data_IF_249813907569
#
_entry.id   IF_249813907569
#
_cell.length_a   1.000
_cell.length_b   1.000
_cell.length_c   1.000
_cell.angle_alpha   90.00
_cell.angle_beta   90.00
_cell.angle_gamma   90.00
#
_symmetry.space_group_name_H-M   'P 1'
#
loop_
_entity.id
_entity.type
_entity.pdbx_description
1 polymer ?
#
# COMPACT_ATOMS: atom_id res chain seq x y z
N UNK A 1 -57.92 24.40 32.26
CA UNK A 1 -56.72 25.27 31.90
C UNK A 1 -56.75 24.88 30.60
N UNK A 2 -56.48 25.75 29.72
CA UNK A 2 -56.49 26.28 28.42
C UNK A 2 -55.05 25.66 28.29
N UNK A 3 -55.12 24.87 26.80
CA UNK A 3 -53.75 23.80 25.98
C UNK A 3 -53.33 25.57 25.49
N UNK A 4 -52.10 25.63 25.78
CA UNK A 4 -51.48 26.80 25.37
C UNK A 4 -50.85 26.51 23.69
N UNK A 5 -51.18 27.28 22.69
CA UNK A 5 -51.05 26.69 21.35
C UNK A 5 -49.12 26.86 20.95
N UNK A 6 -48.99 25.83 20.32
CA UNK A 6 -47.49 25.05 20.55
C UNK A 6 -46.80 26.41 19.30
N UNK A 7 -45.87 27.04 20.32
CA UNK A 7 -45.30 28.24 19.15
C UNK A 7 -44.31 27.58 17.67
N UNK A 8 -44.36 27.56 16.81
CA UNK A 8 -43.52 27.45 15.77
C UNK A 8 -42.57 28.28 15.44
N UNK A 9 -41.32 27.68 16.09
CA UNK A 9 -40.29 27.96 15.66
C UNK A 9 -39.54 27.83 14.72
N UNK A 10 -39.37 29.51 13.54
CA UNK A 10 -38.96 29.21 12.47
C UNK A 10 -37.22 28.63 12.62
N UNK A 11 -36.68 28.21 10.63
CA UNK A 11 -35.58 27.61 10.99
C UNK A 11 -34.24 28.93 11.07
N UNK A 12 -33.05 28.97 11.52
CA UNK A 12 -32.01 29.76 11.72
C UNK A 12 -31.25 29.81 10.26
N UNK A 13 -30.67 30.65 9.46
CA UNK A 13 -30.02 30.73 8.86
C UNK A 13 -28.13 30.19 9.50
N UNK A 14 -27.38 29.46 9.02
CA UNK A 14 -26.46 28.84 9.20
C UNK A 14 -25.86 29.95 10.24
N UNK A 15 -25.44 31.01 9.55
CA UNK A 15 -24.64 31.80 10.18
C UNK A 15 -25.27 31.78 11.97
N UNK A 16 -26.24 32.27 11.52
CA UNK A 16 -27.23 32.18 13.10
C UNK A 16 -27.27 31.35 14.15
N UNK A 17 -27.58 29.84 13.37
CA UNK A 17 -27.08 29.05 13.99
C UNK A 17 -25.73 28.29 14.56
N UNK A 18 -24.87 28.86 13.79
CA UNK A 18 -23.24 28.69 14.27
C UNK A 18 -23.19 29.72 15.28
N UNK A 19 -23.79 30.54 15.72
CA UNK A 19 -23.65 31.91 16.70
C UNK A 19 -24.18 31.42 17.86
N UNK A 20 -25.24 30.46 17.80
CA UNK A 20 -26.30 29.83 18.81
C UNK A 20 -25.51 28.61 19.12
N UNK A 21 -24.82 27.94 18.24
CA UNK A 21 -23.94 26.81 19.26
C UNK A 21 -22.97 27.37 19.84
N UNK A 22 -21.87 28.16 18.72
CA UNK A 22 -20.59 28.74 19.72
C UNK A 22 -21.26 28.94 21.05
N UNK A 23 -22.02 29.91 20.97
CA UNK A 23 -22.45 30.88 22.40
C UNK A 23 -22.73 30.09 23.80
N UNK A 24 -23.55 28.43 23.45
CA UNK A 24 -23.92 27.35 24.18
C UNK A 24 -22.22 26.24 24.37
N UNK A 25 -21.04 26.31 23.77
CA UNK A 25 -20.36 25.54 23.69
C UNK A 25 -19.08 26.19 24.31
N UNK A 26 -18.97 27.49 23.91
CA UNK A 26 -17.43 28.35 24.67
C UNK A 26 -17.73 29.85 25.58
N UNK A 27 -19.33 30.02 25.40
CA UNK A 27 -20.02 31.15 26.05
C UNK A 27 -19.45 32.59 25.26
N UNK A 28 -19.17 32.35 23.98
CA UNK A 28 -18.25 33.52 23.39
C UNK A 28 -19.23 33.40 22.32
N UNK A 29 -19.58 34.95 21.34
CA UNK A 29 -19.80 35.00 20.15
C UNK A 29 -18.78 35.23 19.26
N UNK A 30 -17.47 35.56 19.80
CA UNK A 30 -16.10 35.72 18.78
C UNK A 30 -15.68 34.45 18.21
N UNK A 31 -15.61 34.15 17.36
CA UNK A 31 -14.66 33.05 17.07
C UNK A 31 -13.24 33.23 16.01
N UNK A 32 -12.88 33.70 16.34
CA UNK A 32 -11.50 34.20 15.63
C UNK A 32 -10.32 33.31 16.03
N UNK A 33 -10.51 33.22 17.41
CA UNK A 33 -9.91 32.19 18.54
C UNK A 33 -9.80 30.35 17.73
N UNK A 34 -10.44 29.95 17.13
CA UNK A 34 -11.16 28.82 16.81
C UNK A 34 -11.04 28.19 15.53
N UNK A 35 -9.49 28.20 15.34
CA UNK A 35 -9.51 28.31 13.70
C UNK A 35 -10.22 26.74 12.76
N UNK A 36 -10.14 26.12 13.86
CA UNK A 36 -10.54 24.60 13.75
C UNK A 36 -11.86 24.15 13.62
N UNK A 37 -12.80 25.23 14.32
CA UNK A 37 -14.39 25.16 14.38
C UNK A 37 -15.07 25.58 12.66
N UNK A 38 -13.80 26.32 12.25
CA UNK A 38 -13.95 27.37 10.82
C UNK A 38 -14.27 26.10 9.78
N UNK A 39 -13.57 25.04 9.68
CA UNK A 39 -13.88 23.53 8.87
C UNK A 39 -15.13 22.81 9.26
N UNK A 40 -15.17 22.79 11.32
CA UNK A 40 -16.12 21.08 11.37
C UNK A 40 -17.83 22.13 11.62
N UNK A 41 -17.59 23.54 12.10
CA UNK A 41 -18.48 24.00 12.39
C UNK A 41 -19.70 24.20 11.12
N UNK A 42 -19.46 24.51 9.71
CA UNK A 42 -20.54 24.60 8.72
C UNK A 42 -21.12 22.60 8.78
N UNK A 43 -20.53 21.60 8.92
CA UNK A 43 -20.94 20.49 8.57
C UNK A 43 -21.76 19.97 10.02
N UNK A 44 -21.61 20.70 10.85
CA UNK A 44 -22.75 20.29 12.13
C UNK A 44 -23.92 20.99 11.87
N UNK A 45 -23.91 22.09 11.47
CA UNK A 45 -24.66 22.97 11.29
C UNK A 45 -25.49 22.29 10.48
N UNK A 46 -25.26 21.78 9.13
CA UNK A 46 -25.72 21.05 8.29
C UNK A 46 -26.91 20.24 8.91
N UNK A 47 -26.37 19.18 9.72
CA UNK A 47 -26.84 18.58 10.28
C UNK A 47 -27.94 19.22 11.47
N UNK A 48 -28.00 20.29 11.75
CA UNK A 48 -29.15 20.49 12.94
C UNK A 48 -30.10 21.49 11.88
N UNK A 49 -29.87 21.45 10.21
CA UNK A 49 -30.93 22.26 10.08
C UNK A 49 -31.69 23.30 10.44
N UNK A 50 -30.81 24.29 10.53
CA UNK A 50 -31.01 25.54 10.90
C UNK A 50 -32.29 25.54 11.88
N UNK A 51 -32.27 24.16 12.96
CA UNK A 51 -33.08 24.04 14.61
C UNK A 51 -32.38 24.94 15.34
N UNK A 52 -32.84 25.92 15.95
CA UNK A 52 -31.84 26.68 17.16
C UNK A 52 -31.83 25.48 18.54
N UNK A 53 -32.74 24.71 18.57
CA UNK A 53 -32.65 23.90 19.83
C UNK A 53 -31.28 22.85 19.46
N UNK A 54 -31.51 22.63 18.28
CA UNK A 54 -30.21 21.06 18.01
C UNK A 54 -28.70 21.80 18.45
N UNK A 55 -28.70 23.12 17.16
CA UNK A 55 -27.84 23.83 17.84
C UNK A 55 -27.18 24.68 19.56
N UNK A 56 -28.29 24.45 19.85
CA UNK A 56 -28.05 24.43 21.45
C UNK A 56 -28.04 23.53 22.29
N UNK A 57 -28.91 22.49 21.88
CA UNK A 57 -27.93 20.97 22.50
C UNK A 57 -26.59 20.60 22.47
N UNK A 58 -26.37 20.94 21.28
CA UNK A 58 -25.36 20.17 20.87
C UNK A 58 -24.09 21.16 21.66
N UNK A 59 -24.23 22.33 21.21
CA UNK A 59 -23.32 23.17 22.00
C UNK A 59 -23.26 23.22 23.60
N UNK A 60 -24.53 22.84 23.89
CA UNK A 60 -24.33 22.78 25.34
C UNK A 60 -23.60 21.53 25.93
N UNK A 61 -23.96 20.01 24.86
CA UNK A 61 -23.24 18.91 24.72
C UNK A 61 -21.43 19.35 24.86
N UNK A 62 -21.14 19.76 23.82
CA UNK A 62 -19.81 20.27 23.73
C UNK A 62 -19.18 20.92 24.95
N UNK A 63 -20.09 21.84 25.37
CA UNK A 63 -19.48 22.78 26.86
C UNK A 63 -19.17 22.23 27.70
N UNK A 64 -20.63 20.89 28.02
CA UNK A 64 -19.99 19.74 28.82
C UNK A 64 -19.29 18.82 28.76
N UNK A 65 -18.87 18.52 27.61
CA UNK A 65 -17.84 17.08 27.31
C UNK A 65 -16.90 17.54 26.96
N UNK A 66 -16.27 18.73 28.06
CA UNK A 66 -14.94 19.51 28.24
C UNK A 66 -13.58 18.24 28.51
N UNK A 67 -14.47 17.13 29.60
CA UNK A 67 -13.43 16.09 29.51
C UNK A 67 -13.66 14.59 29.21
N UNK A 68 -12.89 13.80 28.85
CA UNK A 68 -13.21 12.46 28.57
C UNK A 68 -14.52 11.48 29.47
N UNK A 69 -14.53 11.92 30.71
CA UNK A 69 -15.38 11.49 31.38
C UNK A 69 -16.82 11.80 31.18
N UNK A 70 -17.14 12.52 30.69
CA UNK A 70 -18.09 13.54 30.26
C UNK A 70 -19.26 12.93 29.37
N UNK A 71 -18.08 11.66 28.52
CA UNK A 71 -18.82 10.63 27.65
C UNK A 71 -19.58 9.23 28.52
N UNK A 72 -19.60 9.76 29.49
CA UNK A 72 -20.54 9.04 30.50
C UNK A 72 -21.98 9.02 30.12
N UNK A 73 -22.20 10.21 30.07
CA UNK A 73 -24.00 11.04 29.80
C UNK A 73 -24.09 10.63 28.53
N UNK A 74 -23.23 10.19 27.49
CA UNK A 74 -23.90 10.00 25.75
C UNK A 74 -23.88 8.44 25.73
N UNK A 75 -25.19 7.84 26.35
CA UNK A 75 -25.27 6.24 26.16
C UNK A 75 -25.90 5.99 25.22
N UNK A 76 -26.45 7.07 24.72
CA UNK A 76 -27.21 6.89 23.33
C UNK A 76 -26.70 6.80 22.18
N UNK A 77 -25.38 6.93 21.90
CA UNK A 77 -24.38 7.07 20.94
C UNK A 77 -23.99 5.38 19.93
N UNK A 78 -23.65 5.73 19.07
CA UNK A 78 -24.06 5.04 17.76
C UNK A 78 -23.51 5.19 16.97
N UNK A 79 -23.09 4.52 15.78
CA UNK A 79 -21.86 4.84 14.64
C UNK A 79 -20.73 4.90 15.21
N UNK A 80 -20.63 5.84 14.73
CA UNK A 80 -18.91 6.27 14.50
C UNK A 80 -17.98 7.29 16.02
N UNK A 81 -17.54 7.11 16.65
CA UNK A 81 -17.03 7.25 18.08
C UNK A 81 -15.44 8.05 17.66
N UNK A 82 -14.97 9.35 17.43
CA UNK A 82 -13.68 9.61 17.18
C UNK A 82 -13.48 10.12 18.58
N UNK A 83 -12.33 10.01 19.21
CA UNK A 83 -11.90 10.51 20.37
C UNK A 83 -10.22 10.90 20.24
N UNK A 84 -10.24 12.11 19.93
CA UNK A 84 -8.65 12.95 20.04
C UNK A 84 -7.71 13.29 21.34
N UNK A 85 -6.97 13.84 20.55
CA UNK A 85 -6.36 14.79 22.08
C UNK A 85 -6.20 13.72 23.00
N UNK A 86 -5.66 12.35 23.44
CA UNK A 86 -6.24 11.60 24.13
C UNK A 86 -4.93 11.64 25.09
N UNK A 87 -3.42 11.99 24.96
CA UNK A 87 -2.55 12.42 25.54
C UNK A 87 -2.80 13.51 27.22
N UNK A 88 -3.98 14.10 26.67
CA UNK A 88 -4.43 15.34 28.01
C UNK A 88 -5.48 14.41 29.01
N UNK A 89 -5.86 13.28 28.87
CA UNK A 89 -6.22 12.38 29.68
C UNK A 89 -5.30 12.02 31.09
N UNK A 90 -4.83 12.86 32.16
CA UNK A 90 -4.20 12.75 32.92
C UNK A 90 -4.62 11.78 34.17
N UNK A 91 -5.90 11.74 34.16
CA UNK A 91 -6.58 10.41 35.18
C UNK A 91 -7.03 9.27 34.37
N UNK A 92 -6.58 7.54 34.92
CA UNK A 92 -7.17 6.64 34.45
C UNK A 92 -8.40 6.32 35.11
N UNK A 93 -8.95 6.74 35.69
CA UNK A 93 -10.34 6.83 36.40
C UNK A 93 -11.08 7.88 35.71
N UNK A 94 -10.89 8.82 34.78
CA UNK A 94 -11.94 9.65 33.60
C UNK A 94 -11.86 8.80 32.83
N UNK A 95 -10.86 7.77 32.16
CA UNK A 95 -11.06 7.10 30.90
C UNK A 95 -12.05 6.06 31.20
N UNK A 96 -11.85 5.16 32.55
CA UNK A 96 -13.02 4.75 32.82
C UNK A 96 -14.19 5.33 33.03
N UNK A 97 -14.53 5.94 33.67
CA UNK A 97 -15.65 6.87 33.72
C UNK A 97 -16.24 7.24 32.23
N UNK A 98 -15.63 7.36 31.24
CA UNK A 98 -16.21 7.49 29.89
C UNK A 98 -16.93 6.61 29.43
N UNK A 99 -16.91 4.70 30.10
CA UNK A 99 -18.41 4.11 29.61
C UNK A 99 -18.26 3.77 28.18
N UNK A 100 -17.22 3.52 27.59
CA UNK A 100 -17.23 2.77 26.19
C UNK A 100 -17.99 1.49 26.08
N UNK A 101 -17.75 0.57 27.57
CA UNK A 101 -18.50 -0.40 27.39
C UNK A 101 -20.42 -0.45 27.55
N UNK A 102 -20.49 0.48 27.61
CA UNK A 102 -21.81 1.00 27.95
C UNK A 102 -22.42 1.58 26.70
N UNK A 103 -21.91 1.47 26.04
CA UNK A 103 -21.98 2.23 24.45
C UNK A 103 -21.89 1.20 23.11
N UNK A 104 -23.54 0.64 23.35
CA UNK A 104 -23.61 -1.24 22.72
C UNK A 104 -23.63 -0.82 21.21
N UNK A 105 -24.17 0.36 20.37
CA UNK A 105 -24.87 0.37 19.33
C UNK A 105 -23.20 1.14 18.99
N UNK A 106 -22.32 1.30 19.23
CA UNK A 106 -21.17 1.95 18.74
C UNK A 106 -20.66 0.50 17.34
N UNK A 107 -20.37 1.30 16.13
CA UNK A 107 -19.81 0.27 15.19
C UNK A 107 -18.10 0.84 14.58
N UNK A 108 -17.87 1.93 14.64
CA UNK A 108 -16.79 2.62 14.77
C UNK A 108 -16.34 3.20 15.43
N UNK A 109 -14.71 2.78 16.39
CA UNK A 109 -14.08 3.27 17.74
C UNK A 109 -12.60 3.77 17.05
N UNK A 110 -12.20 5.42 16.91
CA UNK A 110 -10.77 5.98 16.77
C UNK A 110 -10.51 6.12 17.63
N UNK A 111 -9.30 6.01 18.14
CA UNK A 111 -8.72 6.86 19.28
C UNK A 111 -7.31 7.69 18.77
N UNK A 112 -6.82 8.72 19.03
CA UNK A 112 -5.88 9.45 18.58
C UNK A 112 -5.56 10.21 19.51
N UNK A 113 -4.02 10.39 19.89
CA UNK A 113 -3.03 10.95 19.87
C UNK A 113 -2.39 12.04 19.08
N UNK A 114 -1.85 13.32 19.68
CA UNK A 114 -1.61 14.52 18.79
C UNK A 114 -0.35 14.06 18.97
N UNK A 115 0.42 13.90 20.09
CA UNK A 115 1.77 14.11 20.19
C UNK A 115 2.68 12.10 21.12
N UNK A 116 3.49 11.84 20.26
CA UNK A 116 3.92 10.88 20.69
C UNK A 116 5.21 11.53 21.82
N UNK A 117 5.61 12.41 22.46
CA UNK A 117 6.62 12.89 22.77
C UNK A 117 6.39 13.32 24.29
N UNK A 118 4.99 13.42 25.13
CA UNK A 118 4.23 13.61 25.83
C UNK A 118 4.03 12.46 26.46
N UNK A 119 5.20 12.23 27.57
CA UNK A 119 5.09 11.66 28.61
C UNK A 119 4.38 11.99 29.46
N UNK A 120 3.34 12.68 29.82
CA UNK A 120 2.08 13.35 30.53
C UNK A 120 1.05 12.01 30.75
N UNK A 121 1.09 11.17 29.83
CA UNK A 121 -0.12 10.50 29.54
C UNK A 121 0.33 9.11 30.63
N UNK A 122 -1.05 8.64 31.25
CA UNK A 122 -0.97 7.63 31.80
C UNK A 122 -0.72 6.06 31.27
N UNK A 123 0.05 5.08 30.90
CA UNK A 123 -0.01 3.94 30.30
C UNK A 123 -1.35 3.32 30.15
N UNK A 124 -2.27 3.80 31.34
CA UNK A 124 -3.15 2.77 31.62
C UNK A 124 -4.42 2.83 30.80
N UNK A 125 -4.29 4.44 30.00
CA UNK A 125 -5.53 4.55 29.94
C UNK A 125 -6.52 3.93 28.75
N UNK A 126 -5.61 3.68 27.32
CA UNK A 126 -6.58 2.42 27.03
C UNK A 126 -6.98 1.09 27.19
N UNK A 127 -5.82 0.67 28.02
CA UNK A 127 -6.77 -0.71 28.98
C UNK A 127 -8.16 -0.07 29.63
N UNK A 128 -8.56 1.50 30.01
CA UNK A 128 -9.15 1.35 30.74
C UNK A 128 -10.58 1.81 29.18
N UNK A 129 -10.34 2.20 28.32
CA UNK A 129 -11.09 2.38 27.00
C UNK A 129 -11.55 1.57 25.94
N UNK A 130 -11.67 0.46 27.04
CA UNK A 130 -12.32 -1.23 26.47
C UNK A 130 -13.62 -0.44 25.69
N UNK A 131 -13.42 -0.88 24.50
CA UNK A 131 -15.43 -0.80 23.83
C UNK A 131 -15.84 -2.08 23.81
N UNK A 132 -17.33 -1.96 23.82
CA UNK A 132 -18.35 -3.37 23.95
C UNK A 132 -17.82 -3.88 22.63
N UNK A 133 -18.28 -5.53 22.56
CA UNK A 133 -17.75 -6.05 21.93
C UNK A 133 -18.60 -6.20 20.12
N UNK A 134 -19.75 -4.96 19.88
CA UNK A 134 -19.82 -5.40 18.70
C UNK A 134 -19.54 -4.27 17.89
N UNK A 135 -18.17 -4.01 17.98
CA UNK A 135 -17.73 -3.16 17.66
C UNK A 135 -17.14 -3.69 16.38
N UNK A 136 -16.91 -2.77 14.84
CA UNK A 136 -16.64 -3.04 13.62
C UNK A 136 -15.16 -3.04 13.12
N UNK A 137 -14.98 -1.66 13.77
CA UNK A 137 -13.67 -1.07 13.25
C UNK A 137 -13.32 -0.64 14.42
N UNK A 138 -11.82 -0.71 14.60
CA UNK A 138 -10.96 0.34 15.55
C UNK A 138 -9.71 0.54 14.93
N UNK A 139 -9.75 1.98 15.49
CA UNK A 139 -8.54 2.81 14.75
C UNK A 139 -7.74 3.53 15.87
N UNK A 140 -6.40 2.66 15.86
CA UNK A 140 -5.61 3.52 17.08
C UNK A 140 -4.68 4.25 16.41
N UNK A 141 -3.84 5.45 16.88
CA UNK A 141 -3.17 5.99 16.30
C UNK A 141 -2.51 7.60 17.32
N UNK A 142 -1.08 6.83 17.36
CA UNK A 142 -0.20 7.64 18.38
C UNK A 142 -0.03 7.31 19.87
N UNK A 143 -0.57 6.10 19.73
CA UNK A 143 -0.72 5.33 21.17
C UNK A 143 1.12 4.99 21.59
N UNK A 144 1.10 6.16 22.81
CA UNK A 144 2.37 6.22 23.59
C UNK A 144 2.54 4.98 24.42
N UNK A 145 1.72 3.63 24.63
CA UNK A 145 2.10 3.43 25.44
C UNK A 145 2.91 1.61 24.65
N UNK A 146 3.69 0.80 25.97
CA UNK A 146 5.06 -0.10 25.33
C UNK A 146 4.16 -1.12 25.11
N UNK A 147 2.78 -1.57 25.05
CA UNK A 147 2.01 -2.76 24.83
C UNK A 147 0.80 -2.28 24.57
N UNK A 148 -0.19 -3.09 23.95
CA UNK A 148 -1.26 -2.49 23.73
C UNK A 148 -1.87 -3.48 25.26
N UNK A 149 -3.94 -3.11 25.30
CA UNK A 149 -4.16 -3.65 26.73
C UNK A 149 -4.42 -5.19 26.51
N UNK A 150 -4.74 -5.89 27.16
CA UNK A 150 -5.48 -7.02 26.99
C UNK A 150 -6.34 -7.60 26.73
N UNK A 151 -7.44 -6.71 26.36
CA UNK A 151 -8.70 -6.68 25.46
C UNK A 151 -8.33 -6.91 24.20
N UNK A 152 -7.42 -6.65 23.78
CA UNK A 152 -7.06 -5.76 21.64
C UNK A 152 -7.53 -7.43 20.67
N UNK A 153 -6.96 -8.12 21.47
CA UNK A 153 -6.71 -9.64 20.77
C UNK A 153 -7.62 -10.58 21.45
N UNK A 154 -8.69 -9.73 22.21
CA UNK A 154 -9.55 -11.21 23.18
C UNK A 154 -10.95 -11.36 22.54
N UNK A 155 -10.80 -12.89 21.95
CA UNK A 155 -12.15 -13.44 21.03
C UNK A 155 -13.40 -12.82 21.50
N UNK A 156 -13.37 -12.01 22.38
CA UNK A 156 -15.08 -11.62 22.66
C UNK A 156 -15.09 -10.39 21.04
N UNK A 157 -14.21 -10.27 20.39
CA UNK A 157 -13.99 -8.61 19.72
C UNK A 157 -14.47 -9.90 18.20
N UNK A 158 -15.36 -10.84 18.15
CA UNK A 158 -16.03 -11.38 17.37
C UNK A 158 -16.42 -10.73 16.40
N UNK A 159 -16.53 -9.76 16.38
CA UNK A 159 -17.44 -8.34 14.95
C UNK A 159 -16.66 -8.28 14.37
N UNK A 160 -15.11 -7.81 15.12
CA UNK A 160 -14.40 -6.76 14.53
C UNK A 160 -13.86 -7.14 13.10
N UNK A 161 -13.98 -6.19 12.37
CA UNK A 161 -13.93 -6.89 10.61
C UNK A 161 -12.51 -5.74 10.55
N UNK A 162 -12.25 -4.52 10.61
CA UNK A 162 -11.22 -3.51 10.53
C UNK A 162 -10.35 -3.58 11.64
N UNK A 163 -9.17 -3.46 11.37
CA UNK A 163 -8.53 -3.20 12.74
C UNK A 163 -7.12 -2.16 12.05
N UNK A 164 -6.91 -0.88 12.90
CA UNK A 164 -5.58 0.13 11.76
C UNK A 164 -4.91 0.33 13.47
N UNK A 165 -4.00 0.41 13.18
CA UNK A 165 -3.06 0.69 14.05
C UNK A 165 -1.97 1.68 13.54
N UNK A 166 -1.49 3.07 13.57
CA UNK A 166 -0.77 3.80 13.18
C UNK A 166 0.18 4.38 14.38
N UNK A 167 1.52 4.67 14.20
CA UNK A 167 1.90 5.91 14.58
C UNK A 167 2.47 5.85 16.31
N UNK A 168 1.91 4.21 16.56
CA UNK A 168 2.61 3.71 18.02
C UNK A 168 3.96 3.21 17.61
N UNK A 169 4.63 3.99 18.25
CA UNK A 169 6.37 3.77 17.33
C UNK A 169 6.89 3.35 19.00
N UNK A 170 6.41 3.26 20.21
CA UNK A 170 6.94 2.94 21.72
C UNK A 170 6.09 1.60 21.72
N UNK A 171 5.64 0.89 20.97
CA UNK A 171 4.53 -0.44 20.83
C UNK A 171 6.20 -1.65 20.60
N UNK A 172 6.34 -2.21 21.93
CA UNK A 172 7.17 -3.20 21.13
C UNK A 172 7.10 -4.39 20.97
N UNK A 173 5.69 -5.10 20.74
CA UNK A 173 5.06 -6.05 20.54
C UNK A 173 3.31 -6.04 20.20
N UNK A 174 3.10 -6.61 19.11
CA UNK A 174 1.68 -7.05 18.92
C UNK A 174 0.70 -7.16 19.80
N UNK A 175 -0.62 -7.41 19.79
CA UNK A 175 -1.36 -8.75 20.73
C UNK A 175 -1.68 -9.26 19.44
N UNK A 176 -2.60 -10.38 20.21
CA UNK A 176 -2.96 -11.87 19.75
C UNK A 176 -3.77 -11.57 18.61
N UNK A 177 -3.68 -10.67 17.49
CA UNK A 177 -4.91 -10.31 16.92
C UNK A 177 -5.77 -11.50 16.08
N UNK A 178 -4.72 -12.40 15.61
CA UNK A 178 -5.11 -13.74 14.82
C UNK A 178 -5.96 -14.64 15.49
N UNK A 179 -6.38 -14.08 16.83
CA UNK A 179 -7.46 -14.97 17.14
C UNK A 179 -8.94 -14.45 17.12
N UNK A 180 -8.83 -13.69 16.16
CA UNK A 180 -10.15 -12.77 15.77
C UNK A 180 -10.96 -12.77 14.38
N UNK A 181 -12.00 -13.31 14.62
CA UNK A 181 -12.99 -14.61 13.97
C UNK A 181 -12.92 -14.07 12.84
N UNK A 182 -13.45 -12.59 12.67
CA UNK A 182 -13.92 -11.78 11.61
C UNK A 182 -13.06 -10.71 11.28
N UNK A 183 -11.94 -10.78 11.79
CA UNK A 183 -10.80 -10.28 10.93
C UNK A 183 -10.94 -10.27 9.18
N UNK A 184 -11.45 -9.03 8.89
CA UNK A 184 -11.08 -8.94 6.97
C UNK A 184 -9.76 -7.93 6.59
N UNK A 185 -9.40 -6.57 7.19
CA UNK A 185 -8.95 -6.09 6.92
C UNK A 185 -7.86 -5.49 8.29
N UNK A 186 -6.32 -5.37 8.33
CA UNK A 186 -5.30 -5.24 9.19
C UNK A 186 -4.61 -4.19 8.67
N UNK A 187 -4.05 -3.46 9.18
CA UNK A 187 -3.42 -2.11 8.60
C UNK A 187 -2.25 -1.77 9.73
N UNK A 188 -1.26 -1.75 9.70
CA UNK A 188 0.05 -1.44 11.32
C UNK A 188 1.00 -0.88 10.51
N UNK A 189 0.84 0.48 10.63
CA UNK A 189 2.12 1.62 10.32
C UNK A 189 2.41 2.37 11.21
N UNK A 190 4.10 2.47 10.98
CA UNK A 190 4.70 3.12 12.48
C UNK A 190 4.47 2.40 13.29
N UNK A 191 5.01 1.03 13.47
CA UNK A 191 5.06 0.20 14.88
C UNK A 191 6.59 0.28 15.13
N UNK A 192 7.34 1.40 14.72
CA UNK A 192 8.88 1.70 14.91
C UNK A 192 9.57 0.26 15.92
N UNK A 193 8.99 0.40 17.85
CA UNK A 193 9.77 -0.23 18.05
C UNK A 193 9.37 -1.87 18.11
N UNK A 194 8.70 -2.55 17.48
CA UNK A 194 8.40 -3.94 17.24
C UNK A 194 9.62 -4.72 16.34
N UNK A 195 10.59 -5.63 17.14
CA UNK A 195 11.22 -5.94 16.41
C UNK A 195 10.99 -7.74 15.74
N UNK A 196 10.17 -8.29 16.38
CA UNK A 196 9.53 -9.73 16.05
C UNK A 196 7.63 -9.46 16.08
N UNK A 197 7.48 -10.24 14.42
CA UNK A 197 6.30 -10.43 14.37
C UNK A 197 6.22 -12.15 14.64
N UNK A 198 5.14 -12.80 15.55
CA UNK A 198 5.65 -14.00 15.84
C UNK A 198 4.27 -14.76 16.50
N UNK A 199 4.46 -15.55 17.74
CA UNK A 199 3.25 -16.40 18.24
C UNK A 199 2.77 -15.61 18.93
N UNK A 200 2.91 -14.22 18.97
CA UNK A 200 2.24 -13.14 20.20
C UNK A 200 1.20 -12.94 18.86
N UNK A 201 1.43 -12.39 18.10
CA UNK A 201 0.79 -11.83 16.99
C UNK A 201 -0.29 -12.98 16.47
N UNK A 202 -0.19 -14.15 16.53
CA UNK A 202 -1.01 -15.33 16.15
C UNK A 202 -2.18 -15.53 17.29
N UNK A 203 -1.41 -15.43 18.69
CA UNK A 203 -2.26 -16.02 19.73
C UNK A 203 -1.41 -17.64 19.98
N UNK A 204 -1.56 -17.65 21.38
CA UNK A 204 -1.16 -18.89 21.98
C UNK A 204 -2.10 -20.20 21.66
N UNK A 205 -1.80 -21.04 21.06
CA UNK A 205 -2.98 -22.27 21.29
C UNK A 205 -3.72 -22.05 19.99
N UNK A 206 -3.50 -20.90 18.74
CA UNK A 206 -4.48 -21.17 18.20
C UNK A 206 -3.90 -21.74 16.96
N UNK A 207 -5.26 -22.86 16.65
CA UNK A 207 -5.14 -23.87 15.16
C UNK A 207 -5.06 -23.37 14.00
N UNK A 208 -5.77 -22.23 14.21
CA UNK A 208 -6.21 -21.73 12.83
C UNK A 208 -6.22 -20.06 13.16
N UNK A 209 -4.90 -19.32 12.94
CA UNK A 209 -5.02 -18.09 13.23
C UNK A 209 -5.18 -17.38 11.62
N UNK A 210 -6.00 -16.36 11.94
CA UNK A 210 -6.67 -15.48 11.11
C UNK A 210 -7.39 -15.90 9.72
N UNK A 211 -8.76 -16.75 10.42
CA UNK A 211 -9.60 -17.13 9.22
C UNK A 211 -10.00 -16.80 8.79
N UNK A 212 -10.20 -15.51 8.65
CA UNK A 212 -11.02 -14.23 7.72
C UNK A 212 -10.57 -13.48 7.07
N UNK A 213 -9.14 -13.15 7.14
CA UNK A 213 -8.34 -11.81 6.91
C UNK A 213 -7.87 -11.87 5.49
N UNK A 214 -8.25 -10.93 4.91
CA UNK A 214 -9.08 -10.74 3.42
C UNK A 214 -7.53 -9.82 3.31
N UNK A 215 -7.25 -8.48 3.53
CA UNK A 215 -6.33 -7.65 3.24
C UNK A 215 -5.26 -7.39 4.73
N UNK A 216 -3.88 -7.60 4.56
CA UNK A 216 -2.56 -7.92 5.31
C UNK A 216 -1.73 -6.53 5.04
N UNK A 217 -1.26 -5.26 5.94
CA UNK A 217 -0.72 -3.73 5.15
C UNK A 217 0.52 -3.68 6.69
N UNK A 218 1.55 -3.76 6.58
CA UNK A 218 2.82 -3.18 7.29
C UNK A 218 3.52 -2.21 6.48
N UNK A 219 4.01 -1.02 6.95
CA UNK A 219 4.56 -0.28 6.84
C UNK A 219 5.54 0.46 7.80
N UNK A 220 6.19 0.90 7.51
CA UNK A 220 7.10 1.84 8.36
C UNK A 220 7.46 1.19 9.56
N UNK A 221 7.60 -0.19 9.73
CA UNK A 221 8.36 -1.11 10.89
C UNK A 221 9.97 -1.11 10.77
N UNK A 222 10.56 0.13 11.82
CA UNK A 222 11.23 0.16 11.64
C UNK A 222 12.63 -0.54 12.17
N UNK A 223 12.39 -1.03 13.14
CA UNK A 223 13.29 -2.06 13.57
C UNK A 223 12.80 -4.19 13.69
N UNK A 224 11.96 -3.88 12.81
CA UNK A 224 11.28 -5.10 12.80
C UNK A 224 12.51 -6.14 11.80
N UNK A 225 12.55 -7.39 12.22
CA UNK A 225 13.80 -8.20 11.64
C UNK A 225 13.30 -9.44 11.34
N UNK A 226 12.25 -9.86 12.38
CA UNK A 226 11.86 -11.79 11.86
C UNK A 226 10.40 -11.70 12.07
N UNK A 227 10.08 -12.41 11.08
CA UNK A 227 8.96 -12.82 10.62
C UNK A 227 8.78 -14.60 10.78
N UNK A 228 8.57 -14.51 12.15
CA UNK A 228 8.48 -16.11 12.69
C UNK A 228 7.21 -17.04 12.53
N UNK A 229 7.09 -17.58 11.28
CA UNK A 229 5.79 -18.58 11.29
C UNK A 229 4.82 -19.45 12.71
N UNK A 230 4.08 -19.82 12.37
CA UNK A 230 3.10 -19.96 13.07
C UNK A 230 3.88 -21.86 12.74
N UNK A 231 3.77 -22.22 13.61
CA UNK A 231 4.04 -24.09 13.68
C UNK A 231 3.40 -25.00 12.62
N UNK A 232 4.29 -25.61 11.25
CA UNK A 232 3.85 -25.93 10.14
C UNK A 232 2.73 -26.65 9.99
N UNK A 233 1.90 -27.16 10.89
CA UNK A 233 0.62 -28.12 11.04
C UNK A 233 -0.56 -27.08 10.49
N UNK A 234 -0.39 -25.59 10.39
CA UNK A 234 -1.48 -24.99 10.35
C UNK A 234 -1.47 -23.87 9.18
N UNK A 235 -2.63 -23.88 8.94
CA UNK A 235 -2.84 -22.74 7.42
C UNK A 235 -3.04 -21.43 8.88
N UNK A 236 -2.32 -20.32 8.31
CA UNK A 236 -2.29 -19.10 8.89
C UNK A 236 -2.89 -17.82 8.10
N UNK A 237 -3.47 -17.98 6.93
CA UNK A 237 -3.47 -17.41 6.68
C UNK A 237 -4.75 -17.78 4.91
N UNK A 238 -5.44 -18.39 5.24
CA UNK A 238 -6.44 -19.26 4.35
C UNK A 238 -7.33 -18.21 3.37
N UNK A 239 -7.07 -17.13 3.67
CA UNK A 239 -8.09 -16.24 3.30
C UNK A 239 -7.36 -14.63 2.31
N UNK A 240 -6.17 -15.10 2.80
CA UNK A 240 -5.62 -13.90 2.45
C UNK A 240 -5.41 -13.35 1.20
N UNK A 241 -5.87 -12.59 0.68
CA UNK A 241 -6.21 -11.55 -1.01
C UNK A 241 -4.70 -11.10 -0.87
N UNK A 242 -4.09 -9.93 -0.13
CA UNK A 242 -3.72 -8.66 -0.26
C UNK A 242 -2.80 -8.89 0.88
N UNK A 243 -1.58 -8.63 0.68
CA UNK A 243 -0.18 -8.42 1.24
C UNK A 243 0.86 -7.39 1.01
N UNK A 244 0.65 -6.20 1.93
CA UNK A 244 1.54 -5.57 1.64
C UNK A 244 2.72 -5.23 2.93
N UNK A 245 3.94 -5.28 2.38
CA UNK A 245 5.30 -5.06 3.41
C UNK A 245 5.91 -3.71 2.47
N UNK A 246 6.09 -2.49 3.72
CA UNK A 246 6.70 -1.08 2.85
C UNK A 246 7.43 -0.25 4.22
N UNK A 247 8.80 -0.32 3.68
CA UNK A 247 9.69 0.77 4.39
C UNK A 247 9.83 0.00 5.48
N UNK A 248 10.32 -1.38 5.61
CA UNK A 248 10.80 -2.36 7.04
C UNK A 248 12.09 -2.42 6.69
N UNK A 249 13.27 -1.77 6.70
CA UNK A 249 14.40 -1.91 6.49
C UNK A 249 15.16 -3.13 6.85
N UNK A 250 15.09 -3.48 8.26
CA UNK A 250 15.54 -4.33 8.85
C UNK A 250 15.28 -5.85 8.78
N UNK A 251 14.05 -5.67 8.04
CA UNK A 251 13.04 -6.94 7.27
C UNK A 251 13.99 -8.20 7.13
N UNK A 252 14.54 -9.17 7.76
CA UNK A 252 15.16 -10.36 7.21
C UNK A 252 14.88 -11.89 7.38
N UNK A 253 13.56 -11.62 7.67
CA UNK A 253 12.45 -13.05 8.00
C UNK A 253 12.14 -13.49 6.66
N UNK A 254 11.82 -14.89 6.42
CA UNK A 254 11.10 -15.27 5.55
C UNK A 254 9.26 -15.17 5.69
N UNK A 255 9.05 -14.59 4.24
CA UNK A 255 7.44 -14.55 4.62
C UNK A 255 6.91 -15.96 4.08
N UNK A 256 5.18 -15.52 4.79
CA UNK A 256 4.54 -16.88 5.07
C UNK A 256 4.71 -17.51 3.89
N UNK A 257 5.11 -18.85 3.57
CA UNK A 257 4.60 -19.87 2.41
C UNK A 257 3.32 -20.67 2.38
N UNK A 258 2.08 -20.07 3.02
CA UNK A 258 1.32 -21.28 2.22
C UNK A 258 0.08 -19.67 2.79
N UNK A 259 -0.29 -19.30 1.23
CA UNK A 259 -0.91 -18.23 0.95
C UNK A 259 -1.47 -18.48 -0.45
N UNK A 260 -3.11 -19.10 -0.12
CA UNK A 260 -3.35 -20.73 -1.78
C UNK A 260 -4.02 -19.21 -2.07
N UNK A 261 -4.70 -17.73 -1.83
CA UNK A 261 -6.10 -17.01 -2.15
C UNK A 261 -5.22 -16.03 -2.38
N UNK A 262 -3.86 -15.55 -2.38
CA UNK A 262 -2.96 -14.29 -2.51
C UNK A 262 -3.76 -14.03 -4.10
N UNK A 263 -3.91 -12.67 -4.36
CA UNK A 263 -4.13 -12.02 -5.75
C UNK A 263 -3.06 -11.03 -5.71
N UNK A 264 -3.18 -10.10 -4.77
CA UNK A 264 -1.92 -8.90 -4.59
C UNK A 264 -0.66 -9.26 -3.60
N UNK A 265 0.65 -9.27 -4.41
CA UNK A 265 1.59 -9.27 -3.49
C UNK A 265 2.66 -8.18 -3.80
N UNK A 266 2.62 -6.76 -3.03
CA UNK A 266 3.93 -5.80 -2.77
C UNK A 266 5.03 -5.49 -1.17
N UNK A 267 6.05 -5.09 -1.62
CA UNK A 267 6.84 -5.11 -0.91
C UNK A 267 7.65 -3.98 -1.85
N UNK A 268 7.71 -2.94 -0.63
CA UNK A 268 8.60 -1.96 -1.20
C UNK A 268 9.33 -1.34 -0.14
N UNK A 269 10.87 -0.63 -0.54
CA UNK A 269 11.64 -0.12 0.41
C UNK A 269 12.02 -1.36 1.78
N UNK A 270 12.56 -2.45 1.64
CA UNK A 270 13.01 -3.87 2.41
C UNK A 270 14.26 -4.14 2.05
N UNK A 271 15.12 -3.62 2.28
CA UNK A 271 16.66 -3.10 2.21
C UNK A 271 17.42 -4.43 2.10
N UNK A 272 16.77 -4.99 3.33
CA UNK A 272 17.68 -6.33 3.85
C UNK A 272 16.54 -7.46 3.10
N UNK A 273 15.42 -7.68 3.11
CA UNK A 273 14.81 -8.48 2.73
C UNK A 273 15.05 -9.86 1.52
N UNK A 274 15.58 -10.62 1.39
CA UNK A 274 15.73 -11.82 0.24
C UNK A 274 14.05 -12.27 0.01
N UNK A 275 13.08 -11.76 -1.21
CA UNK A 275 11.81 -12.02 -0.68
C UNK A 275 12.04 -13.34 -1.78
N UNK A 276 11.19 -14.45 -0.44
CA UNK A 276 10.75 -15.50 -1.13
C UNK A 276 9.85 -15.61 -2.12
N UNK A 277 9.38 -15.94 -2.85
CA UNK A 277 8.02 -16.09 -3.77
C UNK A 277 7.52 -17.54 -3.88
N UNK A 278 6.90 -17.71 -2.95
CA UNK A 278 6.36 -19.10 -3.15
C UNK A 278 5.53 -19.06 -4.62
N UNK A 279 4.81 -20.72 -4.66
CA UNK A 279 3.89 -20.60 -5.91
C UNK A 279 2.10 -20.53 -5.68
N UNK A 280 1.98 -18.79 -6.49
CA UNK A 280 0.35 -18.08 -5.66
C UNK A 280 -0.24 -18.49 -6.63
N UNK A 281 -1.42 -19.11 -7.11
CA UNK A 281 -1.67 -19.65 -8.13
C UNK A 281 -2.82 -18.86 -8.68
N UNK A 282 -3.20 -17.80 -7.55
CA UNK A 282 -3.92 -17.08 -7.75
C UNK A 282 -3.64 -15.31 -8.05
N UNK A 283 -2.24 -15.31 -8.15
CA UNK A 283 -1.45 -13.97 -8.08
C UNK A 283 -2.20 -13.15 -9.55
N UNK A 284 -2.44 -12.21 -9.18
CA UNK A 284 -2.55 -10.58 -10.66
C UNK A 284 -1.98 -10.20 -10.42
N UNK A 285 -1.40 -9.41 -9.25
CA UNK A 285 -0.20 -8.21 -9.60
C UNK A 285 0.50 -8.32 -8.30
N UNK A 286 1.95 -8.68 -8.90
CA UNK A 286 3.34 -8.45 -8.33
C UNK A 286 4.15 -7.37 -8.01
N UNK A 287 4.57 -7.17 -7.26
CA UNK A 287 5.45 -5.70 -6.86
C UNK A 287 6.70 -5.45 -5.97
N UNK A 288 7.56 -5.82 -6.51
CA UNK A 288 8.52 -5.75 -5.49
C UNK A 288 9.90 -4.50 -6.03
N UNK A 289 9.73 -3.84 -4.61
CA UNK A 289 10.57 -2.42 -5.09
C UNK A 289 11.71 -2.76 -3.65
N UNK A 290 12.96 -1.83 -3.84
CA UNK A 290 13.94 -2.03 -3.22
C UNK A 290 14.19 -2.90 -1.64
N UNK A 291 14.39 -4.07 -2.73
CA UNK A 291 14.37 -5.28 -1.77
C UNK A 291 15.80 -6.05 -1.93
N UNK A 292 16.46 -6.52 -0.96
CA UNK A 292 17.87 -7.04 -1.19
C UNK A 292 18.25 -7.93 -2.40
N UNK A 293 16.98 -8.88 -2.76
CA UNK A 293 17.67 -9.93 -3.58
C UNK A 293 15.66 -10.52 -3.73
N UNK A 294 15.56 -11.28 -5.07
CA UNK A 294 14.55 -12.34 -4.82
C UNK A 294 14.84 -13.89 -5.19
N UNK A 295 14.65 -14.80 -4.68
CA UNK A 295 14.92 -16.06 -4.66
C UNK A 295 13.71 -16.75 -4.78
N UNK A 296 14.04 -17.75 -5.31
CA UNK A 296 12.66 -18.89 -5.51
C UNK A 296 13.59 -20.15 -4.82
N UNK A 297 12.39 -20.74 -4.30
CA UNK A 297 12.76 -21.94 -3.57
C UNK A 297 11.74 -23.23 -3.96
N UNK A 298 10.53 -23.26 -4.85
CA UNK A 298 9.88 -24.23 -5.39
C UNK A 298 10.20 -25.05 -6.18
N UNK A 299 10.26 -26.11 -6.74
CA UNK A 299 10.54 -27.16 -7.89
C UNK A 299 9.53 -26.94 -8.68
N UNK A 300 8.00 -26.68 -8.28
CA UNK A 300 7.06 -26.40 -9.11
C UNK A 300 7.06 -25.19 -10.17
N UNK A 301 6.76 -24.91 -11.09
CA UNK A 301 6.29 -24.08 -12.17
C UNK A 301 5.78 -22.79 -11.43
N UNK A 302 6.66 -21.67 -11.18
CA UNK A 302 6.55 -20.51 -10.95
C UNK A 302 5.30 -20.19 -12.02
N UNK A 303 3.81 -19.17 -11.53
CA UNK A 303 3.48 -18.79 -12.66
C UNK A 303 3.33 -17.48 -11.92
N UNK A 304 3.99 -16.11 -12.35
CA UNK A 304 3.84 -14.91 -12.27
C UNK A 304 2.29 -14.02 -13.12
N UNK A 305 1.79 -13.11 -12.51
CA UNK A 305 0.88 -12.53 -12.66
C UNK A 305 0.99 -12.45 -14.22
N UNK A 306 -0.32 -11.75 -14.93
CA UNK A 306 -0.05 -11.23 -16.21
C UNK A 306 0.67 -9.49 -16.19
N UNK A 307 0.59 -8.77 -15.01
CA UNK A 307 1.27 -7.65 -14.59
C UNK A 307 2.28 -7.80 -13.64
N UNK A 308 2.92 -7.56 -13.82
CA UNK A 308 4.76 -7.63 -12.73
C UNK A 308 5.16 -6.33 -12.92
N UNK A 309 5.95 -5.67 -11.68
CA UNK A 309 6.75 -4.79 -11.54
C UNK A 309 7.85 -5.35 -10.70
N UNK A 310 9.46 -5.10 -11.02
CA UNK A 310 9.70 -5.44 -10.41
C UNK A 310 10.73 -3.91 -10.25
N UNK A 311 11.77 -3.64 -9.19
CA UNK A 311 12.79 -2.42 -8.93
C UNK A 311 13.99 -2.70 -7.80
N UNK A 312 14.87 -3.55 -8.09
CA UNK A 312 15.27 -4.34 -7.31
C UNK A 312 17.05 -3.66 -7.84
N UNK A 313 17.57 -2.72 -6.84
CA UNK A 313 18.29 -1.84 -7.45
C UNK A 313 20.36 -2.36 -7.43
N UNK A 314 19.97 -3.85 -6.24
CA UNK A 314 21.36 -4.08 -6.62
C UNK A 314 20.87 -5.41 -6.85
N UNK A 315 20.35 -5.79 -7.94
CA UNK A 315 19.78 -7.15 -8.71
C UNK A 315 20.87 -7.15 -9.70
N UNK A 316 21.59 -8.10 -9.86
CA UNK A 316 22.50 -8.25 -10.38
C UNK A 316 22.35 -9.13 -12.18
N UNK A 317 21.56 -10.36 -11.76
CA UNK A 317 21.39 -11.31 -12.04
C UNK A 317 19.55 -12.05 -11.91
N UNK A 318 18.51 -12.36 -11.90
CA UNK A 318 17.95 -13.23 -11.62
C UNK A 318 17.98 -14.65 -11.91
N UNK A 319 17.40 -15.49 -10.79
CA UNK A 319 17.50 -17.10 -11.24
C UNK A 319 16.72 -17.54 -11.98
N UNK A 320 17.25 -18.50 -12.78
CA UNK A 320 16.79 -19.35 -14.02
C UNK A 320 15.16 -19.60 -13.48
N UNK A 321 14.87 -19.81 -12.33
CA UNK A 321 13.57 -20.40 -11.88
C UNK A 321 12.52 -18.83 -11.80
N UNK A 322 12.65 -18.08 -11.56
CA UNK A 322 12.08 -17.06 -11.25
C UNK A 322 12.26 -16.58 -12.90
N UNK A 323 13.13 -16.85 -14.13
CA UNK A 323 12.84 -16.52 -15.32
C UNK A 323 12.12 -17.49 -15.96
N UNK A 324 11.74 -18.96 -15.94
CA UNK A 324 10.97 -19.61 -16.20
C UNK A 324 9.26 -19.11 -15.22
N UNK A 325 8.97 -18.66 -14.21
CA UNK A 325 7.64 -18.05 -13.76
C UNK A 325 7.15 -16.58 -14.84
N UNK A 326 8.46 -16.17 -15.26
CA UNK A 326 7.59 -14.89 -16.34
C UNK A 326 7.72 -15.28 -17.48
N UNK A 327 7.29 -16.43 -18.22
CA UNK A 327 7.03 -17.07 -19.49
C UNK A 327 5.72 -16.60 -19.80
N UNK A 328 4.91 -16.60 -18.67
CA UNK A 328 3.01 -16.09 -18.83
C UNK A 328 2.57 -14.94 -18.51
N UNK A 329 3.82 -13.87 -18.20
CA UNK A 329 3.63 -12.22 -18.09
C UNK A 329 3.75 -11.68 -19.32
N UNK A 330 2.41 -10.81 -19.66
CA UNK A 330 1.87 -9.81 -20.41
C UNK A 330 2.54 -9.16 -20.48
N UNK A 331 2.69 -8.13 -18.94
CA UNK A 331 3.12 -6.75 -19.16
C UNK A 331 4.32 -6.82 -17.97
N UNK A 332 5.33 -6.29 -18.63
CA UNK A 332 6.50 -6.59 -17.34
C UNK A 332 7.61 -5.08 -17.05
N UNK A 333 7.47 -4.57 -16.09
CA UNK A 333 8.22 -3.29 -15.39
C UNK A 333 8.95 -3.69 -14.78
N UNK A 334 10.37 -3.16 -15.33
CA UNK A 334 11.74 -2.94 -14.06
C UNK A 334 12.34 -1.49 -14.31
N UNK A 335 12.19 -1.07 -13.37
CA UNK A 335 12.54 0.38 -12.81
C UNK A 335 13.94 0.06 -12.39
N UNK A 336 14.45 0.83 -11.61
CA UNK A 336 15.92 1.44 -10.65
C UNK A 336 16.74 0.36 -10.60
N UNK A 337 16.33 -0.75 -11.29
CA UNK A 337 17.57 -2.01 -11.77
C UNK A 337 19.09 -1.45 -11.55
N UNK A 338 20.10 -0.93 -11.07
CA UNK A 338 21.41 -0.26 -11.20
C UNK A 338 22.11 -1.28 -11.71
N UNK A 339 22.58 -2.63 -10.98
CA UNK A 339 23.46 -3.87 -10.93
C UNK A 339 22.88 -4.68 -12.18
N UNK A 340 21.68 -4.43 -12.56
CA UNK A 340 20.93 -5.45 -13.52
C UNK A 340 21.90 -5.57 -15.16
N UNK A 341 22.32 -6.26 -15.11
CA UNK A 341 23.57 -6.35 -16.67
C UNK A 341 23.01 -6.93 -17.60
N UNK A 342 22.17 -7.25 -18.11
CA UNK A 342 21.52 -8.39 -19.03
C UNK A 342 20.09 -8.84 -18.56
N UNK A 343 19.40 -8.35 -20.03
CA UNK A 343 18.13 -9.08 -19.89
C UNK A 343 17.93 -10.43 -20.76
N UNK A 344 17.37 -11.38 -20.34
CA UNK A 344 17.61 -12.81 -21.22
C UNK A 344 16.91 -13.12 -22.40
N UNK A 345 17.37 -13.70 -22.89
CA UNK A 345 16.96 -14.73 -24.51
C UNK A 345 15.78 -15.50 -23.97
N UNK A 346 14.95 -16.07 -25.21
CA UNK A 346 13.87 -16.73 -25.12
C UNK A 346 13.17 -16.91 -24.49
N UNK A 347 12.86 -16.63 -22.97
CA UNK A 347 11.80 -17.15 -21.62
C UNK A 347 10.81 -16.59 -21.79
N UNK A 348 10.51 -15.08 -22.31
CA UNK A 348 9.65 -14.44 -22.89
C UNK A 348 8.30 -14.68 -23.61
N UNK A 349 7.60 -15.81 -23.49
CA UNK A 349 6.71 -16.42 -24.57
C UNK A 349 5.28 -15.42 -24.66
N UNK A 350 5.25 -14.64 -23.48
CA UNK A 350 3.27 -14.40 -23.33
C UNK A 350 3.79 -12.59 -23.59
N UNK A 351 5.19 -11.98 -23.53
CA UNK A 351 5.69 -11.17 -23.24
C UNK A 351 4.67 -10.09 -24.20
N UNK A 352 3.40 -9.12 -23.41
CA UNK A 352 2.87 -8.03 -25.03
C UNK A 352 3.68 -6.73 -24.74
N UNK A 353 3.98 -6.26 -23.35
CA UNK A 353 4.63 -4.47 -22.97
C UNK A 353 5.76 -5.21 -21.78
N UNK A 354 7.03 -4.06 -22.31
CA UNK A 354 7.83 -4.12 -21.87
C UNK A 354 8.48 -2.91 -21.20
N UNK A 355 8.58 -2.44 -20.61
CA UNK A 355 8.53 -0.93 -19.76
C UNK A 355 10.57 -1.08 -18.73
N UNK A 356 11.37 -0.54 -18.99
CA UNK A 356 12.59 -0.61 -18.55
C UNK A 356 13.74 1.18 -18.23
N UNK A 357 12.94 1.13 -16.85
CA UNK A 357 13.31 2.18 -16.79
C UNK A 357 14.85 2.47 -15.72
N UNK A 358 15.55 3.40 -15.96
CA UNK A 358 16.49 4.00 -14.61
C UNK A 358 17.84 2.29 -14.87
N UNK A 359 17.48 1.79 -15.45
CA UNK A 359 18.94 0.70 -15.53
C UNK A 359 20.18 0.77 -16.05
N UNK A 360 20.75 1.33 -14.94
CA UNK A 360 22.17 2.11 -15.57
C UNK A 360 23.26 0.81 -16.01
N UNK A 361 23.48 -0.33 -15.37
CA UNK A 361 24.27 -1.23 -15.96
C UNK A 361 23.96 -2.22 -16.88
N UNK A 362 22.78 -2.16 -17.24
CA UNK A 362 21.89 -2.67 -18.40
C UNK A 362 22.91 -2.53 -19.96
N UNK A 363 23.86 -3.68 -19.99
CA UNK A 363 24.35 -3.04 -21.88
C UNK A 363 23.72 -3.59 -22.55
N UNK A 364 23.08 -4.63 -22.72
CA UNK A 364 22.56 -5.23 -24.05
C UNK A 364 21.58 -5.96 -23.08
N UNK A 365 19.80 -5.57 -24.64
CA UNK A 365 18.64 -5.93 -24.15
C UNK A 365 18.51 -6.96 -25.46
N UNK A 366 18.49 -8.41 -25.51
CA UNK A 366 17.71 -9.29 -26.53
C UNK A 366 16.67 -9.61 -26.34
N UNK A 367 15.35 -9.57 -27.13
CA UNK A 367 13.68 -9.71 -27.46
C UNK A 367 13.53 -10.78 -28.54
N UNK A 368 13.41 -11.75 -28.56
CA UNK A 368 12.52 -12.70 -29.11
C UNK A 368 10.97 -13.15 -28.94
N UNK A 369 10.06 -12.22 -29.40
CA UNK A 369 9.07 -12.46 -28.04
C UNK A 369 7.22 -12.15 -29.14
N UNK A 370 6.50 -12.06 -28.85
CA UNK A 370 5.16 -11.85 -28.63
C UNK A 370 5.02 -10.24 -28.54
N UNK A 371 6.11 -9.12 -28.19
CA UNK A 371 6.21 -7.88 -27.54
C UNK A 371 5.73 -6.84 -28.42
N UNK A 372 5.02 -6.53 -28.25
CA UNK A 372 4.29 -5.25 -28.93
C UNK A 372 4.58 -3.66 -29.00
N UNK A 373 5.28 -3.44 -27.56
CA UNK A 373 5.13 -2.40 -26.83
C UNK A 373 6.33 -2.35 -26.33
N UNK A 374 7.89 -1.79 -26.29
CA UNK A 374 9.14 -1.29 -25.54
C UNK A 374 9.46 -0.20 -24.82
N UNK A 375 9.14 0.10 -23.78
CA UNK A 375 9.91 1.59 -23.44
C UNK A 375 11.12 1.75 -22.80
N UNK A 376 11.98 2.38 -22.71
CA UNK A 376 13.40 2.34 -22.51
C UNK A 376 13.39 3.53 -21.98
N UNK A 377 13.71 3.91 -20.44
CA UNK A 377 14.01 5.52 -19.93
C UNK A 377 15.07 5.13 -19.01
N UNK A 378 15.97 6.41 -19.17
CA UNK A 378 17.28 6.71 -18.52
C UNK A 378 18.08 5.61 -17.90
N UNK A 379 18.23 4.44 -19.18
CA UNK A 379 19.00 3.12 -19.47
C UNK A 379 20.95 3.70 -20.04
N UNK A 380 21.47 4.40 -18.67
CA UNK A 380 23.04 4.55 -19.28
C UNK A 380 24.05 3.88 -19.71
N UNK A 381 23.89 3.05 -19.68
CA UNK A 381 24.84 1.83 -20.37
C UNK A 381 24.70 0.98 -21.02
N UNK A 382 23.20 1.21 -21.72
CA UNK A 382 23.05 0.46 -22.81
C UNK A 382 23.58 0.84 -23.96
N UNK A 383 24.26 -0.12 -24.46
CA UNK A 383 25.38 -0.04 -25.79
C UNK A 383 24.20 -0.15 -26.97
N UNK A 384 23.73 -1.71 -26.63
CA UNK A 384 22.97 -2.12 -28.38
C UNK A 384 21.45 -3.12 -27.59
N UNK A 385 20.70 -2.56 -28.87
CA UNK A 385 19.13 -3.44 -28.40
C UNK A 385 19.37 -4.30 -29.74
N UNK A 386 19.03 -5.84 -29.61
CA UNK A 386 18.87 -6.23 -30.09
C UNK A 386 17.10 -7.02 -30.46
N UNK A 387 16.68 -6.53 -31.65
CA UNK A 387 15.23 -7.22 -31.55
C UNK A 387 15.90 -8.49 -32.84
N UNK A 388 15.53 -9.40 -32.51
CA UNK A 388 15.65 -10.33 -33.83
C UNK A 388 14.40 -10.22 -34.64
N UNK A 389 14.55 -10.12 -36.04
CA UNK A 389 13.38 -10.42 -36.72
C UNK A 389 14.43 -11.59 -37.46
N UNK A 390 13.79 -12.68 -37.13
CA UNK A 390 14.17 -13.97 -37.78
C UNK A 390 13.69 -13.89 -39.25
N UNK A 391 14.40 -13.22 -40.25
CA UNK A 391 14.00 -14.10 -41.38
C UNK A 391 15.18 -14.92 -41.84
N UNK A 392 14.70 -16.43 -41.72
CA UNK A 392 15.89 -17.29 -41.88
C UNK A 392 15.66 -17.08 -43.60
N UNK A 393 16.67 -16.79 -44.23
CA UNK A 393 16.65 -17.12 -45.88
C UNK A 393 17.82 -18.17 -45.56
N UNK A 394 17.19 -19.58 -46.46
CA UNK A 394 17.17 -20.52 -47.01
C UNK A 394 18.11 -21.67 -46.05
N UNK A 395 17.22 -22.94 -45.81
CA UNK A 395 17.68 -23.93 -45.08
C UNK A 395 17.02 -24.57 -44.13
N UNK A 396 15.82 -24.94 -44.26
CA UNK A 396 15.73 -26.00 -43.59
C UNK A 396 14.73 -26.02 -41.73
N UNK A 397 13.75 -25.79 -41.67
CA UNK A 397 12.65 -26.11 -40.91
C UNK A 397 12.97 -25.33 -39.32
N UNK A 398 11.97 -24.80 -38.78
CA UNK A 398 11.41 -24.39 -37.64
C UNK A 398 12.26 -23.10 -36.51
N UNK A 399 11.77 -22.33 -36.74
CA UNK A 399 10.16 -21.66 -36.27
C UNK A 399 10.35 -20.17 -36.43
N UNK A 400 8.90 -19.99 -37.24
CA UNK A 400 8.79 -18.05 -37.32
C UNK A 400 8.99 -17.71 -35.79
N UNK A 401 9.65 -16.15 -35.73
CA UNK A 401 9.70 -15.34 -34.67
C UNK A 401 10.06 -13.80 -35.44
N UNK A 402 8.72 -13.87 -36.23
CA UNK A 402 9.11 -12.15 -36.90
C UNK A 402 8.55 -11.29 -35.54
N UNK A 403 9.07 -10.07 -35.22
CA UNK A 403 8.86 -9.88 -34.21
C UNK A 403 7.51 -8.60 -34.52
N UNK A 404 7.10 -9.43 -33.54
CA UNK A 404 5.27 -7.82 -33.61
C UNK A 404 5.15 -6.69 -33.27
N UNK A 405 6.45 -6.13 -32.93
CA UNK A 405 6.83 -4.74 -32.13
C UNK A 405 6.10 -3.48 -33.36
N UNK A 406 5.19 -2.82 -32.60
CA UNK A 406 4.42 -1.58 -33.25
C UNK A 406 4.83 -0.74 -32.40
N UNK A 407 5.13 -0.54 -31.06
CA UNK A 407 5.57 0.96 -30.69
C UNK A 407 6.42 0.99 -29.75
N UNK A 408 7.78 1.39 -30.14
CA UNK A 408 9.38 1.74 -29.74
C UNK A 408 9.43 3.32 -29.22
N UNK A 409 9.55 3.09 -28.00
CA UNK A 409 9.86 4.37 -27.35
C UNK A 409 11.36 4.52 -26.54
N UNK A 410 12.53 5.24 -26.93
CA UNK A 410 13.80 5.46 -26.25
C UNK A 410 13.90 6.63 -25.73
N UNK A 411 14.18 6.71 -24.41
CA UNK A 411 14.78 8.07 -23.98
C UNK A 411 15.80 8.27 -22.91
N UNK A 412 16.22 9.25 -23.02
CA UNK A 412 17.79 9.42 -22.02
C UNK A 412 18.60 8.14 -22.36
N UNK A 413 19.25 7.41 -22.76
CA UNK A 413 20.03 6.65 -23.43
C UNK A 413 21.12 7.09 -23.91
N UNK A 414 22.18 7.89 -23.25
CA UNK A 414 23.07 8.49 -23.79
C UNK A 414 24.54 7.14 -24.87
N UNK A 415 24.68 6.25 -23.94
CA UNK A 415 25.49 5.06 -24.01
C UNK A 415 24.79 4.51 -25.75
N UNK A 416 23.79 4.58 -26.06
CA UNK A 416 23.18 3.12 -27.35
C UNK A 416 23.85 4.25 -28.65
N UNK A 417 25.09 2.92 -29.21
CA UNK A 417 24.83 3.38 -30.29
C UNK A 417 24.28 3.01 -31.44
N UNK A 418 23.37 1.51 -31.43
CA UNK A 418 22.88 1.31 -32.78
C UNK A 418 21.17 0.46 -32.26
N UNK A 419 20.46 0.75 -32.60
CA UNK A 419 19.17 0.39 -31.98
C UNK A 419 18.83 -1.88 -32.78
N UNK A 420 19.71 -2.12 -33.80
CA UNK A 420 19.28 -3.34 -33.92
C UNK A 420 21.20 -3.74 -34.57
N UNK A 421 21.72 -4.44 -33.82
CA UNK A 421 23.06 -4.85 -34.26
C UNK A 421 23.22 -6.46 -35.05
N UNK A 422 21.73 -6.99 -35.78
CA UNK A 422 21.59 -8.40 -36.27
C UNK A 422 21.14 -8.12 -37.51
N UNK A 423 20.54 -6.76 -37.81
CA UNK A 423 19.52 -6.73 -38.80
C UNK A 423 18.87 -5.45 -39.00
N UNK A 424 17.50 -5.28 -40.33
CA UNK A 424 16.54 -4.72 -40.12
C UNK A 424 15.59 -4.23 -39.00
N UNK A 425 15.48 -2.89 -38.71
CA UNK A 425 14.32 -2.70 -38.01
C UNK A 425 13.11 -3.67 -38.15
N UNK A 426 11.99 -4.14 -37.03
CA UNK A 426 10.74 -4.54 -37.20
C UNK A 426 9.81 -4.13 -38.38
N UNK A 427 9.71 -4.84 -39.14
CA UNK A 427 8.79 -4.42 -40.32
C UNK A 427 7.54 -4.46 -40.19
N UNK A 428 7.04 -4.48 -38.66
CA UNK A 428 5.87 -4.29 -37.94
C UNK A 428 5.26 -3.09 -37.08
N UNK A 429 6.75 -2.22 -36.98
CA UNK A 429 6.63 -1.18 -36.43
C UNK A 429 6.21 0.16 -36.54
N UNK A 430 5.17 0.36 -36.19
CA UNK A 430 4.56 1.60 -36.77
C UNK A 430 4.69 2.96 -35.97
N UNK A 431 4.85 3.10 -34.57
CA UNK A 431 5.64 4.10 -34.16
C UNK A 431 7.59 3.89 -33.42
N UNK A 432 7.96 5.15 -33.84
CA UNK A 432 9.36 5.38 -33.37
C UNK A 432 9.76 6.32 -32.39
N UNK A 433 9.74 6.40 -31.32
CA UNK A 433 10.16 7.79 -30.63
C UNK A 433 11.68 7.37 -29.96
N UNK A 434 12.59 8.26 -30.17
CA UNK A 434 13.97 8.49 -29.66
C UNK A 434 14.33 9.69 -29.11
N UNK A 435 14.27 9.94 -27.99
CA UNK A 435 15.04 11.37 -27.55
C UNK A 435 16.34 11.01 -26.04
N UNK A 436 17.23 12.25 -26.42
CA UNK A 436 18.21 12.40 -25.82
C UNK A 436 19.37 11.06 -26.17
N UNK A 437 19.30 10.61 -26.93
CA UNK A 437 20.33 9.41 -26.95
C UNK A 437 21.37 9.74 -27.83
N UNK A 438 22.57 10.47 -27.49
CA UNK A 438 23.86 10.91 -27.83
C UNK A 438 24.76 10.36 -28.51
N UNK A 439 25.09 9.30 -28.78
CA UNK A 439 25.71 8.22 -29.09
C UNK A 439 25.17 7.70 -30.01
N UNK A 440 23.77 7.47 -30.45
CA UNK A 440 23.28 7.21 -31.03
C UNK A 440 23.39 6.67 -32.87
N UNK A 441 24.35 6.39 -33.40
CA UNK A 441 25.10 6.50 -35.00
C UNK A 441 24.23 6.10 -36.36
N UNK A 442 23.39 4.78 -35.87
CA UNK A 442 22.86 4.29 -36.83
C UNK A 442 21.26 3.88 -36.37
N UNK A 443 20.41 3.73 -37.18
CA UNK A 443 18.78 3.32 -36.43
C UNK A 443 18.69 1.44 -37.14
N UNK A 444 19.57 1.31 -37.93
CA UNK A 444 19.55 0.18 -38.62
C UNK A 444 20.95 -0.43 -39.59
N UNK A 445 21.11 -1.46 -39.65
CA UNK A 445 22.59 -1.89 -40.49
C UNK A 445 22.31 -1.19 -41.83
N UNK A 446 21.18 -1.15 -42.60
CA UNK A 446 21.39 -0.84 -43.93
C UNK A 446 20.78 0.36 -43.95
N UNK A 447 20.13 1.21 -42.81
CA UNK A 447 19.78 2.59 -42.63
C UNK A 447 18.11 2.64 -43.31
N UNK A 448 17.62 1.34 -43.91
CA UNK A 448 16.51 1.63 -43.91
C UNK A 448 14.92 1.59 -42.72
N UNK A 449 14.10 2.40 -42.60
CA UNK A 449 12.74 2.46 -42.05
C UNK A 449 11.94 1.41 -42.18
N UNK A 450 11.09 1.01 -41.41
CA UNK A 450 10.13 -0.18 -41.59
C UNK A 450 9.19 0.67 -42.56
N UNK A 451 8.47 0.11 -43.23
CA UNK A 451 7.34 0.12 -44.43
C UNK A 451 5.85 0.20 -43.68
N UNK A 452 5.52 0.19 -42.48
CA UNK A 452 4.71 -0.27 -41.66
C UNK A 452 4.55 1.27 -40.40
N UNK A 453 6.00 2.16 -40.70
CA UNK A 453 5.94 3.53 -39.37
C UNK A 453 5.33 4.46 -40.08
N UNK A 454 4.25 4.93 -39.05
CA UNK A 454 3.22 6.18 -39.05
C UNK A 454 3.73 7.32 -38.51
N UNK A 455 5.01 7.30 -37.37
CA UNK A 455 5.28 8.12 -37.03
C UNK A 455 6.65 8.21 -36.30
N UNK A 456 7.18 9.06 -36.41
CA UNK A 456 8.53 8.63 -36.04
C UNK A 456 9.34 10.61 -35.27
N UNK A 457 9.50 10.19 -34.79
CA UNK A 457 10.26 11.47 -33.44
C UNK A 457 11.72 11.16 -33.21
N UNK A 458 12.72 11.71 -33.29
CA UNK A 458 13.69 11.75 -33.21
C UNK A 458 14.11 13.45 -32.33
N UNK A 459 14.78 13.19 -31.53
CA UNK A 459 14.91 14.42 -30.34
C UNK A 459 16.14 13.66 -29.94
N UNK A 460 17.66 13.85 -30.90
CA UNK A 460 18.92 13.73 -30.27
C UNK A 460 19.87 15.06 -30.28
N UNK A 461 20.14 15.26 -29.21
CA UNK A 461 21.12 16.36 -29.23
C UNK A 461 22.33 16.73 -29.91
N UNK A 462 22.61 16.26 -31.03
CA UNK A 462 24.20 16.08 -31.56
C UNK A 462 23.63 15.72 -33.42
N UNK A 463 24.16 16.59 -34.19
CA UNK A 463 23.78 16.39 -35.69
C UNK A 463 24.13 14.47 -36.21
N UNK A 464 23.47 14.68 -37.10
CA UNK A 464 23.82 13.79 -38.34
C UNK A 464 24.06 13.94 -38.73
N UNK A 465 25.98 13.24 -39.26
CA UNK A 465 26.57 13.92 -40.40
C UNK A 465 25.65 12.55 -41.12
N UNK A 466 26.10 13.65 -42.66
CA UNK A 466 25.57 13.25 -43.49
C UNK A 466 25.66 11.69 -44.68
#
# INVERSE_FOLDING_TARGET
>A
MGTTQAYKLNELPDDACLIVFIQNTFGTTDFSAYPELQEFGPKILERCQGLPLAAKALGGLLHTASKIRDLMNLESLKGTLCISHLENVLDVEDARRANLLGKKNLNVLVMKWKSELDQRASLDILEMLRPWTTVKEISIDGYVGAKFPTWFGHPSFSNMVLLRIERCRKCTSLPAIGQLPSLRDLVLVGLSAVQTVGLEFYGKDCPKPFPSLESLCFEDMQEWKDWIPCKVEYEEFPRLRELSISQCPKLQGKLPHHVPLLEKFSVNGCEQLDVSIPNFPKLHALAIKGCKGVVSRSTDELCFPKSTILSIPYVKSLTEEFMHGLAKVENLTIDNCKELTSLWQDEFKSLITLDIRGCSSLVNISLTSTLRTLNIEGCSGLKSLSISNFLADEGEASSNSSSLLEDLVIERCPSLKCLSSSGDLPTTLKRLQIWSCIELTSLSSKNELPTALKYLSVRTVQRWSQ
#
